data_IF_433784833032
#
_entry.id   IF_433784833032
#
_cell.length_a   1.000
_cell.length_b   1.000
_cell.length_c   1.000
_cell.angle_alpha   90.00
_cell.angle_beta   90.00
_cell.angle_gamma   90.00
#
_symmetry.space_group_name_H-M   'P 1'
#
loop_
_entity.id
_entity.type
_entity.pdbx_description
1 polymer ?
#
# COMPACT_ATOMS: atom_id res chain seq x y z
N UNK A 1 -37.47 -25.70 28.32
CA UNK A 1 -36.73 -24.97 29.17
C UNK A 1 -35.10 -24.75 28.46
N UNK A 2 -34.71 -23.90 28.42
CA UNK A 2 -33.59 -23.45 27.48
C UNK A 2 -32.28 -24.13 28.67
N UNK A 3 -31.33 -25.17 28.53
CA UNK A 3 -30.58 -25.00 29.72
C UNK A 3 -29.60 -23.76 29.49
N UNK A 4 -29.50 -23.17 30.75
CA UNK A 4 -29.15 -21.86 31.05
C UNK A 4 -27.29 -22.04 30.80
N UNK A 5 -26.98 -23.37 30.65
CA UNK A 5 -25.23 -23.57 30.55
C UNK A 5 -25.22 -23.59 28.85
N UNK A 6 -25.74 -24.01 28.11
CA UNK A 6 -26.11 -23.73 26.77
C UNK A 6 -25.82 -22.39 26.44
N UNK A 7 -26.91 -21.75 27.10
CA UNK A 7 -26.97 -20.12 26.13
C UNK A 7 -25.63 -19.68 26.60
N UNK A 8 -25.26 -19.69 27.73
CA UNK A 8 -23.43 -19.47 28.16
C UNK A 8 -22.46 -19.61 27.39
N UNK A 9 -22.48 -20.92 26.68
CA UNK A 9 -21.70 -21.96 26.09
C UNK A 9 -21.68 -21.07 24.42
N UNK A 10 -23.38 -20.96 23.99
CA UNK A 10 -23.09 -20.22 22.23
C UNK A 10 -22.84 -19.09 22.56
N UNK A 11 -23.10 -18.17 23.53
CA UNK A 11 -22.90 -16.27 24.07
C UNK A 11 -21.59 -16.52 23.63
N UNK A 12 -20.49 -17.07 24.36
CA UNK A 12 -18.72 -17.29 24.47
C UNK A 12 -18.55 -17.83 23.01
N UNK A 13 -19.19 -18.76 22.11
CA UNK A 13 -18.49 -18.83 20.95
C UNK A 13 -18.85 -18.11 19.89
N UNK A 14 -19.99 -17.03 19.96
CA UNK A 14 -20.35 -16.10 19.33
C UNK A 14 -19.48 -14.48 19.95
N UNK A 15 -19.00 -14.40 20.85
CA UNK A 15 -17.67 -13.72 20.93
C UNK A 15 -16.35 -13.67 20.76
N UNK A 16 -16.27 -15.01 20.74
CA UNK A 16 -15.16 -15.49 20.52
C UNK A 16 -14.69 -15.58 18.50
N UNK A 17 -15.90 -15.41 17.98
CA UNK A 17 -15.55 -15.47 16.42
C UNK A 17 -15.87 -14.07 15.73
N UNK A 18 -15.69 -13.52 17.21
CA UNK A 18 -15.99 -11.80 16.20
C UNK A 18 -14.80 -11.40 16.79
N UNK A 19 -13.61 -11.97 16.92
CA UNK A 19 -12.34 -11.85 17.65
C UNK A 19 -11.14 -11.76 16.46
N UNK A 20 -11.84 -12.29 15.13
CA UNK A 20 -10.89 -12.54 13.93
C UNK A 20 -10.81 -11.25 13.03
N UNK A 21 -11.51 -10.67 12.68
CA UNK A 21 -11.21 -9.70 11.86
C UNK A 21 -9.88 -9.00 11.76
N UNK A 22 -8.70 -9.02 11.55
CA UNK A 22 -8.45 -8.16 11.07
C UNK A 22 -8.37 -7.49 10.08
N UNK A 23 -8.87 -6.08 10.45
CA UNK A 23 -8.77 -5.35 9.62
C UNK A 23 -7.58 -5.00 9.37
N UNK A 24 -6.94 -5.48 8.34
CA UNK A 24 -6.15 -4.93 6.93
C UNK A 24 -6.37 -3.53 7.17
N UNK A 25 -5.35 -2.31 8.35
CA UNK A 25 -5.85 -0.74 7.78
C UNK A 25 -5.19 -0.50 6.73
N UNK A 26 -5.81 0.20 5.71
CA UNK A 26 -5.44 0.58 4.43
C UNK A 26 -4.43 1.48 4.99
N UNK A 27 -3.32 1.63 4.23
CA UNK A 27 -2.12 2.53 4.40
C UNK A 27 -2.66 4.17 3.66
N UNK A 28 -3.22 5.10 4.14
CA UNK A 28 -3.43 6.43 3.92
C UNK A 28 -3.50 7.06 4.82
N UNK A 29 -2.97 8.16 4.16
CA UNK A 29 -2.50 9.70 4.50
C UNK A 29 -3.90 10.49 4.03
N UNK A 30 -4.20 11.97 4.83
CA UNK A 30 -5.49 12.39 4.68
C UNK A 30 -4.85 13.67 5.01
N UNK A 31 -4.71 14.75 3.53
CA UNK A 31 -4.12 15.71 4.02
C UNK A 31 -4.99 16.57 3.53
N UNK A 32 -5.31 17.97 3.79
CA UNK A 32 -6.99 18.70 3.30
C UNK A 32 -7.87 17.67 2.38
N UNK A 33 -8.31 18.32 1.50
CA UNK A 33 -8.95 17.68 0.35
C UNK A 33 -8.17 15.95 -0.11
N UNK A 34 -7.18 15.97 -0.23
CA UNK A 34 -6.22 14.85 -0.86
C UNK A 34 -6.44 13.37 0.15
N UNK A 35 -6.22 12.54 -0.06
CA UNK A 35 -5.78 11.12 0.31
C UNK A 35 -5.18 10.11 -0.70
N UNK A 36 -3.96 10.05 0.24
CA UNK A 36 -2.44 9.52 -0.58
C UNK A 36 -2.67 7.98 0.02
N UNK A 37 -2.84 6.97 -1.03
CA UNK A 37 -2.67 5.48 -0.44
C UNK A 37 -1.58 4.99 -0.98
N UNK A 38 -0.75 4.23 0.03
CA UNK A 38 0.61 4.05 -0.48
C UNK A 38 0.33 2.29 0.49
N UNK A 39 1.45 1.50 -0.41
CA UNK A 39 1.78 -0.31 0.09
C UNK A 39 2.86 -0.59 -0.68
N UNK A 40 3.93 -1.29 -0.22
CA UNK A 40 4.73 -1.98 -0.88
C UNK A 40 4.54 -3.78 -0.61
N UNK A 41 4.76 -4.42 -1.52
CA UNK A 41 4.60 -6.02 -1.61
C UNK A 41 5.18 -6.19 -2.34
N UNK A 42 5.96 -8.07 -1.82
CA UNK A 42 6.06 -8.46 -3.24
C UNK A 42 5.91 -8.71 -4.53
N UNK A 43 6.70 -8.61 -5.39
CA UNK A 43 6.00 -8.60 -6.81
C UNK A 43 5.38 -9.94 -6.84
N UNK A 44 5.79 -11.25 -6.29
CA UNK A 44 5.16 -12.36 -6.90
C UNK A 44 3.83 -12.50 -5.98
N UNK A 45 3.35 -11.41 -5.64
CA UNK A 45 2.01 -11.40 -5.40
C UNK A 45 1.04 -10.87 -6.54
N UNK A 46 1.87 -10.27 -7.27
CA UNK A 46 1.03 -9.74 -8.65
C UNK A 46 0.69 -10.86 -9.71
N UNK A 47 -0.41 -11.28 -10.30
CA UNK A 47 -0.58 -11.86 -11.08
C UNK A 47 0.23 -11.22 -12.12
N UNK A 48 0.30 -12.64 -13.02
CA UNK A 48 1.36 -12.56 -14.20
C UNK A 48 1.20 -11.45 -15.34
N UNK A 49 -0.46 -11.77 -15.63
CA UNK A 49 -0.94 -10.94 -16.20
C UNK A 49 -0.90 -9.62 -15.96
N UNK A 50 -1.01 -9.49 -15.01
CA UNK A 50 -0.89 -7.62 -14.30
C UNK A 50 0.67 -7.50 -14.67
N UNK A 51 1.70 -7.68 -14.09
CA UNK A 51 2.89 -7.79 -14.03
C UNK A 51 2.98 -8.03 -15.66
N UNK A 52 3.04 -8.54 -15.90
CA UNK A 52 3.33 -8.45 -17.72
C UNK A 52 3.04 -7.20 -18.66
N UNK A 53 1.33 -6.58 -18.18
CA UNK A 53 0.63 -5.58 -18.88
C UNK A 53 0.94 -4.10 -18.50
N UNK A 54 1.75 -4.34 -16.97
CA UNK A 54 2.38 -2.83 -16.59
C UNK A 54 3.75 -2.97 -16.72
N UNK A 55 4.63 -4.06 -16.81
CA UNK A 55 6.22 -4.35 -17.11
C UNK A 55 6.78 -4.17 -15.83
N UNK A 56 6.16 -4.86 -14.79
CA UNK A 56 6.26 -4.88 -13.37
C UNK A 56 7.38 -6.18 -13.52
N UNK A 57 8.67 -6.20 -13.02
CA UNK A 57 9.83 -7.50 -12.53
C UNK A 57 8.54 -8.20 -11.87
N UNK A 58 8.38 -9.63 -12.09
CA UNK A 58 8.40 -10.40 -10.81
C UNK A 58 9.24 -11.25 -10.64
N UNK A 59 9.91 -11.33 -9.06
CA UNK A 59 11.17 -11.53 -8.83
C UNK A 59 10.49 -11.99 -7.32
N UNK A 60 11.52 -13.02 -6.25
CA UNK A 60 11.17 -13.44 -5.19
C UNK A 60 12.43 -12.26 -4.61
N UNK A 61 13.36 -12.01 -5.06
CA UNK A 61 14.16 -10.63 -4.50
C UNK A 61 13.37 -9.42 -4.92
N UNK A 62 12.27 -9.05 -5.88
CA UNK A 62 11.42 -7.93 -5.95
C UNK A 62 10.28 -7.40 -5.51
N UNK A 63 10.33 -6.18 -4.84
CA UNK A 63 9.39 -5.53 -4.04
C UNK A 63 8.63 -4.50 -5.17
N UNK A 64 7.09 -4.17 -5.13
CA UNK A 64 6.97 -2.75 -5.87
C UNK A 64 5.90 -2.12 -4.77
N UNK A 65 6.27 -1.02 -4.97
CA UNK A 65 5.52 0.05 -4.30
C UNK A 65 4.47 0.68 -5.18
N UNK A 66 3.23 0.63 -4.67
CA UNK A 66 2.16 1.52 -5.15
C UNK A 66 1.61 2.67 -4.43
N UNK A 67 1.77 3.86 -5.04
CA UNK A 67 1.23 4.93 -4.65
C UNK A 67 0.10 5.39 -5.74
N UNK A 68 -0.97 5.88 -4.72
CA UNK A 68 -2.44 6.55 -5.63
C UNK A 68 -2.39 7.60 -4.93
N UNK A 69 -2.93 8.60 -5.58
CA UNK A 69 -3.11 10.18 -5.20
C UNK A 69 -4.77 10.62 -5.77
N UNK A 70 -5.33 10.70 -4.58
CA UNK A 70 -7.15 11.53 -4.91
C UNK A 70 -7.12 12.77 -4.25
N UNK A 71 -8.35 13.12 -5.17
CA UNK A 71 -8.74 14.69 -4.43
C UNK A 71 -10.15 14.12 -4.14
N UNK A 72 -10.72 14.93 -3.26
CA UNK A 72 -12.30 15.06 -2.72
C UNK A 72 -12.90 16.07 -3.97
N UNK A 73 -13.58 15.45 -4.74
CA UNK A 73 -14.30 16.50 -5.45
C UNK A 73 -15.89 16.07 -6.00
N UNK A 74 -16.83 16.70 -4.99
CA UNK A 74 -18.12 16.50 -5.24
C UNK A 74 -18.57 15.02 -4.37
N UNK A 75 -18.15 15.31 -2.77
CA UNK A 75 -17.90 14.01 -2.01
C UNK A 75 -17.38 13.08 -2.34
N UNK A 76 -16.65 12.91 -3.53
CA UNK A 76 -16.13 11.32 -3.95
C UNK A 76 -14.65 12.05 -4.22
N UNK A 77 -13.54 10.76 -3.84
CA UNK A 77 -12.45 10.71 -4.18
C UNK A 77 -12.18 10.07 -5.49
N UNK A 78 -11.31 10.94 -6.14
CA UNK A 78 -10.57 11.33 -7.61
C UNK A 78 -9.79 10.68 -7.95
N UNK A 79 -9.11 9.87 -8.63
CA UNK A 79 -7.59 9.98 -9.21
C UNK A 79 -7.03 11.02 -9.59
N UNK A 80 -5.86 11.49 -9.44
CA UNK A 80 -5.32 13.21 -9.95
C UNK A 80 -3.98 12.89 -10.77
N UNK A 81 -3.13 13.43 -11.47
CA UNK A 81 -1.85 13.47 -11.59
C UNK A 81 -1.49 14.17 -11.01
N UNK A 82 -0.16 13.34 -10.29
CA UNK A 82 1.15 13.85 -9.53
C UNK A 82 2.00 13.42 -9.47
N UNK A 83 3.22 14.35 -9.24
CA UNK A 83 4.83 13.89 -9.38
C UNK A 83 5.45 13.11 -8.23
N UNK A 84 6.20 12.48 -8.31
CA UNK A 84 6.97 11.56 -7.53
C UNK A 84 8.30 10.78 -7.41
N UNK A 85 8.84 11.61 -6.31
CA UNK A 85 10.18 11.48 -6.40
C UNK A 85 10.07 10.23 -4.85
N UNK A 86 11.50 9.37 -4.80
CA UNK A 86 11.41 8.75 -3.38
C UNK A 86 12.80 7.93 -3.14
N UNK A 87 12.54 7.64 -2.71
CA UNK A 87 13.67 6.39 -2.02
C UNK A 87 13.22 5.32 -1.11
N UNK A 88 14.02 3.79 -1.16
CA UNK A 88 13.60 2.83 -0.43
C UNK A 88 15.06 3.06 0.30
N UNK A 89 15.69 2.97 1.96
CA UNK A 89 16.65 2.82 2.46
C UNK A 89 16.49 1.26 3.28
N UNK A 90 17.59 0.57 3.17
CA UNK A 90 17.60 -0.54 4.37
C UNK A 90 18.13 -0.44 5.56
N UNK A 91 18.37 -0.97 6.67
CA UNK A 91 18.74 -0.68 7.80
C UNK A 91 20.01 -0.32 7.95
N UNK A 92 21.03 -0.93 7.00
CA UNK A 92 22.44 -0.39 6.57
C UNK A 92 22.85 0.61 6.12
N UNK A 93 21.60 1.70 5.90
CA UNK A 93 21.56 3.09 4.89
C UNK A 93 22.40 2.75 3.76
N UNK A 94 21.81 1.21 3.14
CA UNK A 94 21.99 1.75 1.44
C UNK A 94 20.48 2.13 1.20
N UNK A 95 20.65 2.84 0.34
CA UNK A 95 19.75 3.66 -0.66
C UNK A 95 19.31 3.04 -1.64
N UNK A 96 18.15 2.92 -2.81
CA UNK A 96 17.76 2.95 -4.05
C UNK A 96 16.51 3.60 -4.17
N UNK A 97 16.84 4.16 -5.79
CA UNK A 97 16.35 5.62 -6.12
C UNK A 97 15.04 5.01 -6.72
N UNK A 98 13.74 5.57 -6.55
CA UNK A 98 12.64 4.59 -6.77
C UNK A 98 12.18 6.00 -8.08
N UNK A 99 11.91 5.12 -8.94
CA UNK A 99 11.12 5.54 -10.50
C UNK A 99 9.92 5.05 -10.66
N UNK A 100 8.72 6.05 -10.56
CA UNK A 100 7.44 5.39 -10.79
C UNK A 100 7.16 5.72 -12.12
N UNK A 101 6.55 4.82 -12.55
CA UNK A 101 5.46 4.78 -13.58
C UNK A 101 3.86 5.01 -13.46
N UNK A 102 3.33 6.05 -14.28
CA UNK A 102 2.25 6.02 -13.81
C UNK A 102 1.09 5.29 -14.61
N UNK A 103 0.02 4.32 -14.16
CA UNK A 103 -1.02 3.92 -14.87
C UNK A 103 -2.14 4.28 -14.29
N UNK A 104 -2.82 4.58 -15.74
CA UNK A 104 -4.31 4.95 -15.73
C UNK A 104 -5.14 3.52 -15.30
N UNK A 105 -6.31 3.33 -14.57
CA UNK A 105 -6.99 2.49 -14.81
C UNK A 105 -8.46 2.58 -14.46
N UNK A 106 -9.36 3.38 -15.81
CA UNK A 106 -10.48 4.06 -15.66
C UNK A 106 -10.30 5.28 -15.22
N UNK A 107 -10.84 5.76 -13.50
CA UNK A 107 -10.99 7.06 -12.98
C UNK A 107 -9.51 6.41 -12.30
N UNK A 108 -9.12 5.60 -11.94
CA UNK A 108 -7.90 5.62 -10.82
C UNK A 108 -6.70 6.06 -11.19
N UNK A 109 -5.88 6.77 -10.76
CA UNK A 109 -4.02 6.30 -11.32
C UNK A 109 -3.13 6.48 -10.47
N UNK A 110 -2.54 5.07 -10.73
CA UNK A 110 -1.63 4.59 -9.84
C UNK A 110 0.23 4.98 -10.11
N UNK A 111 0.83 4.82 -9.50
CA UNK A 111 2.41 4.90 -9.80
C UNK A 111 3.00 3.87 -9.12
N UNK A 112 3.72 3.05 -9.43
CA UNK A 112 4.29 2.01 -9.47
C UNK A 112 5.75 2.27 -9.88
N UNK A 113 6.40 1.64 -8.53
CA UNK A 113 8.55 1.79 -8.45
C UNK A 113 8.67 0.03 -8.24
N UNK A 114 9.37 -0.49 -8.71
CA UNK A 114 10.24 -1.74 -8.37
C UNK A 114 11.60 -1.50 -7.41
N UNK A 115 11.28 -2.20 -6.39
CA UNK A 115 12.55 -1.97 -5.54
C UNK A 115 13.34 -3.48 -5.53
N UNK A 116 14.79 -3.52 -5.34
CA UNK A 116 15.52 -4.34 -4.57
C UNK A 116 15.29 -4.97 -3.34
N UNK A 117 15.31 -6.52 -3.08
CA UNK A 117 15.59 -6.87 -1.63
C UNK A 117 16.15 -7.63 -1.59
N UNK A 118 16.69 -8.64 -0.12
CA UNK A 118 17.24 -9.68 0.62
C UNK A 118 16.45 -10.37 1.05
N UNK A 119 16.73 -11.42 1.69
CA UNK A 119 15.56 -12.47 2.74
C UNK A 119 15.49 -11.41 3.75
N UNK A 120 14.87 -11.84 4.52
CA UNK A 120 14.48 -10.45 5.65
C UNK A 120 14.81 -9.11 5.80
N UNK A 121 14.94 -8.28 5.02
CA UNK A 121 14.98 -7.28 4.95
C UNK A 121 14.36 -6.20 5.41
N UNK A 122 14.50 -5.47 6.15
CA UNK A 122 13.50 -4.26 6.21
C UNK A 122 14.03 -2.90 5.58
N UNK A 123 13.22 -2.27 4.58
CA UNK A 123 12.93 -1.50 3.95
C UNK A 123 12.36 0.03 4.58
N UNK A 124 12.96 1.19 4.70
CA UNK A 124 12.39 2.67 5.46
C UNK A 124 12.15 3.61 3.96
N UNK A 125 10.62 3.62 3.45
CA UNK A 125 10.44 4.29 2.45
C UNK A 125 10.18 5.74 2.72
N UNK A 126 10.85 6.45 1.46
CA UNK A 126 10.34 7.95 2.03
C UNK A 126 9.97 8.59 0.22
N UNK A 127 8.58 9.34 0.07
CA UNK A 127 8.00 9.40 -1.25
C UNK A 127 7.74 10.76 -0.58
N UNK A 128 7.97 12.06 -1.49
CA UNK A 128 7.92 13.18 -1.52
C UNK A 128 6.66 13.32 -2.92
N UNK A 129 5.73 13.69 -2.34
CA UNK A 129 4.79 13.74 -3.68
C UNK A 129 3.98 15.24 -3.82
N UNK A 130 3.89 15.67 -4.79
CA UNK A 130 3.09 17.02 -5.36
C UNK A 130 2.27 16.78 -6.32
N UNK A 131 1.14 17.06 -6.22
CA UNK A 131 -0.49 17.46 -7.09
C UNK A 131 0.26 18.49 -8.02
N UNK A 132 -0.21 18.53 -9.28
CA UNK A 132 -0.14 18.92 -10.05
C UNK A 132 -0.94 20.33 -10.07
N UNK A 133 -1.75 20.68 -9.31
CA UNK A 133 -1.95 21.76 -9.14
C UNK A 133 -1.51 22.80 -8.12
N UNK A 134 -0.61 22.20 -7.73
CA UNK A 134 0.61 22.38 -6.31
C UNK A 134 0.20 22.49 -5.26
N UNK A 135 -1.25 22.46 -4.59
CA UNK A 135 -1.66 22.21 -3.86
C UNK A 135 -1.67 21.68 -2.55
N UNK A 136 -0.75 20.17 -3.05
CA UNK A 136 -0.25 18.93 -1.98
C UNK A 136 1.14 18.95 -2.43
N UNK A 137 1.52 18.84 -0.92
CA UNK A 137 3.12 18.85 -1.14
C UNK A 137 3.06 18.11 0.39
N UNK A 138 3.22 16.56 -0.04
CA UNK A 138 3.51 15.68 1.72
C UNK A 138 4.39 15.14 1.13
N UNK A 139 4.84 14.43 2.73
CA UNK A 139 6.00 12.94 2.24
C UNK A 139 5.38 12.04 2.93
N UNK A 140 5.22 10.85 2.32
CA UNK A 140 5.01 9.77 2.50
C UNK A 140 6.65 8.87 3.50
N UNK A 141 6.20 8.16 4.81
CA UNK A 141 7.13 7.85 5.42
C UNK A 141 6.63 6.38 6.05
N UNK A 142 6.73 5.44 5.24
CA UNK A 142 6.44 3.97 6.26
C UNK A 142 7.92 2.82 5.95
N UNK A 143 7.79 1.85 6.76
CA UNK A 143 8.31 0.58 7.10
C UNK A 143 8.01 -0.62 6.84
N UNK A 144 8.74 -1.53 6.21
CA UNK A 144 8.12 -2.84 6.31
C UNK A 144 9.40 -3.64 5.95
N UNK A 145 8.82 -5.02 6.40
CA UNK A 145 10.31 -5.73 6.08
C UNK A 145 9.89 -7.01 4.75
N UNK A 146 10.48 -7.61 4.34
CA UNK A 146 10.24 -8.17 2.95
C UNK A 146 10.96 -9.82 3.41
N UNK A 147 10.28 -10.53 2.55
CA UNK A 147 11.02 -12.17 2.77
C UNK A 147 10.67 -12.84 1.64
N UNK A 148 11.68 -13.51 0.75
CA UNK A 148 12.13 -14.28 -0.21
C UNK A 148 11.27 -15.63 -0.55
N UNK A 149 10.49 -16.00 0.44
CA UNK A 149 9.69 -17.30 0.32
C UNK A 149 8.35 -16.51 0.17
#
# INVERSE_FOLDING_TARGET
MLNLSRIHQFLIFVIFCLATLSVQAEQADTVDDYKVHYNAINSTLIQPEVASQYKILRSRFEGVINIAVQKKIDDAYTGIPASLSGTASNLLGQQQKLTFTEIHEGKAIYYLSNFHFSNEETFKFKIDIKSNDGKLNHTVKFQRKFFTH
#
